data_IF_876629570409
#
_entry.id   IF_876629570409
#
_cell.length_a   1.000
_cell.length_b   1.000
_cell.length_c   1.000
_cell.angle_alpha   90.00
_cell.angle_beta   90.00
_cell.angle_gamma   90.00
#
_symmetry.space_group_name_H-M   'P 1'
#
loop_
_entity.id
_entity.type
_entity.pdbx_description
1 polymer ?
#
# COMPACT_ATOMS: atom_id res chain seq x y z
N UNK A 1 -22.86 -5.36 -36.01
CA UNK A 1 -22.99 -4.48 -35.23
C UNK A 1 -22.83 -4.81 -33.45
N UNK A 2 -22.61 -6.13 -33.44
CA UNK A 2 -22.46 -6.10 -31.85
C UNK A 2 -20.95 -6.15 -31.42
N UNK A 3 -19.67 -6.11 -32.40
CA UNK A 3 -18.73 -6.07 -32.79
C UNK A 3 -17.93 -4.60 -32.47
N UNK A 4 -19.05 -3.66 -32.95
CA UNK A 4 -19.03 -2.29 -32.78
C UNK A 4 -19.62 -1.81 -31.24
N UNK A 5 -20.62 -1.99 -30.78
CA UNK A 5 -20.67 -2.01 -29.09
C UNK A 5 -19.66 -2.63 -28.05
N UNK A 6 -19.85 -3.42 -28.39
CA UNK A 6 -18.21 -4.14 -27.61
C UNK A 6 -17.20 -3.53 -27.72
N UNK A 7 -16.56 -2.92 -28.82
CA UNK A 7 -15.57 -2.07 -28.76
C UNK A 7 -15.64 -0.48 -27.97
N UNK A 8 -17.04 -0.34 -28.78
CA UNK A 8 -17.36 1.06 -27.90
C UNK A 8 -17.28 1.43 -26.36
N UNK A 9 -17.78 0.38 -25.58
CA UNK A 9 -17.88 -0.29 -24.44
C UNK A 9 -16.74 -0.33 -23.50
N UNK A 10 -16.18 -1.16 -24.66
CA UNK A 10 -14.45 -1.23 -23.82
C UNK A 10 -12.97 -0.20 -23.79
N UNK A 11 -13.38 0.99 -25.05
CA UNK A 11 -13.33 2.27 -25.13
C UNK A 11 -13.37 3.05 -24.15
N UNK A 12 -14.89 3.11 -23.85
CA UNK A 12 -15.34 4.34 -22.61
C UNK A 12 -14.55 3.78 -21.08
N UNK A 13 -15.06 1.98 -21.00
CA UNK A 13 -14.93 1.71 -19.84
C UNK A 13 -12.98 2.35 -19.04
N UNK A 14 -12.03 2.11 -20.48
CA UNK A 14 -10.69 2.14 -19.81
C UNK A 14 -10.51 3.84 -19.67
N UNK A 15 -11.48 4.37 -20.53
CA UNK A 15 -11.00 6.15 -20.54
C UNK A 15 -11.78 6.80 -19.06
N UNK A 16 -12.73 5.81 -18.47
CA UNK A 16 -13.43 6.16 -16.95
C UNK A 16 -12.56 5.90 -16.16
N UNK A 17 -11.48 4.74 -15.99
CA UNK A 17 -10.82 3.91 -15.48
C UNK A 17 -9.20 5.26 -15.13
N UNK A 18 -8.89 5.86 -16.44
CA UNK A 18 -7.81 7.02 -16.02
C UNK A 18 -8.27 7.99 -15.58
N UNK A 19 -9.52 8.45 -16.26
CA UNK A 19 -10.10 9.32 -15.61
C UNK A 19 -10.58 9.73 -13.71
N UNK A 20 -11.23 8.72 -13.84
CA UNK A 20 -10.68 8.20 -12.26
C UNK A 20 -9.60 8.11 -11.24
N UNK A 21 -8.61 7.42 -12.32
CA UNK A 21 -7.27 7.33 -11.41
C UNK A 21 -7.03 8.86 -11.15
N UNK A 22 -6.94 9.85 -12.50
CA UNK A 22 -6.68 11.56 -12.38
C UNK A 22 -7.41 11.97 -11.62
N UNK A 23 -8.35 11.93 -11.37
CA UNK A 23 -9.28 12.40 -10.34
C UNK A 23 -9.00 12.36 -8.66
N UNK A 24 -9.01 10.47 -8.60
CA UNK A 24 -8.81 10.14 -7.18
C UNK A 24 -7.18 10.85 -7.12
N UNK A 25 -6.01 10.82 -7.92
CA UNK A 25 -4.85 11.10 -7.84
C UNK A 25 -4.55 12.85 -7.53
N UNK A 26 -5.13 13.88 -7.77
CA UNK A 26 -5.27 15.17 -8.32
C UNK A 26 -6.29 15.74 -7.00
N UNK A 27 -7.37 15.56 -7.03
CA UNK A 27 -8.26 15.98 -6.83
C UNK A 27 -8.24 16.01 -5.17
N UNK A 28 -8.17 17.17 -4.57
CA UNK A 28 -8.42 17.21 -3.08
C UNK A 28 -9.28 16.84 -2.54
N UNK A 29 -8.90 15.89 -1.81
CA UNK A 29 -10.24 14.71 -0.73
C UNK A 29 -10.42 15.96 0.06
N UNK A 30 -11.80 16.16 0.89
CA UNK A 30 -11.70 16.87 1.65
C UNK A 30 -12.10 15.80 2.97
N UNK A 31 -11.74 16.77 4.15
CA UNK A 31 -10.85 15.79 5.53
C UNK A 31 -12.02 14.84 6.07
N UNK A 32 -13.50 15.53 6.04
CA UNK A 32 -14.94 14.27 6.45
C UNK A 32 -14.59 13.52 5.64
N UNK A 33 -14.33 13.20 4.32
CA UNK A 33 -14.87 11.92 3.80
C UNK A 33 -13.43 11.32 3.39
N UNK A 34 -12.02 11.51 3.95
CA UNK A 34 -10.91 10.90 3.58
C UNK A 34 -11.14 10.22 5.50
N UNK A 35 -10.98 11.30 6.42
CA UNK A 35 -10.83 10.66 8.05
C UNK A 35 -12.41 10.08 8.58
N UNK A 36 -13.51 10.51 7.87
CA UNK A 36 -15.03 10.29 8.50
C UNK A 36 -15.17 8.72 7.63
N UNK A 37 -15.27 8.78 6.10
CA UNK A 37 -15.96 8.20 5.67
C UNK A 37 -14.94 6.78 6.04
N UNK A 38 -13.57 6.98 4.55
CA UNK A 38 -12.41 6.38 4.23
C UNK A 38 -11.95 5.60 5.59
N UNK A 39 -11.35 6.72 6.29
CA UNK A 39 -10.64 5.77 7.48
C UNK A 39 -11.49 5.16 8.39
N UNK A 40 -12.32 5.57 8.94
CA UNK A 40 -13.57 4.96 10.04
C UNK A 40 -14.28 3.62 9.20
N UNK A 41 -14.65 3.53 7.87
CA UNK A 41 -15.48 2.35 7.89
C UNK A 41 -14.94 1.50 6.49
N UNK A 42 -14.50 2.52 5.56
CA UNK A 42 -13.62 1.74 4.41
C UNK A 42 -12.62 1.03 4.72
N UNK A 43 -11.31 1.67 5.15
CA UNK A 43 -10.09 0.97 5.35
C UNK A 43 -9.85 0.10 6.30
N UNK A 44 -10.87 -0.09 7.50
CA UNK A 44 -11.07 -0.88 8.13
C UNK A 44 -11.33 -2.34 7.64
N UNK A 45 -12.23 -2.39 6.68
CA UNK A 45 -13.11 -3.52 6.20
C UNK A 45 -12.23 -3.87 5.23
N UNK A 46 -11.26 -3.19 4.60
CA UNK A 46 -10.33 -3.41 3.59
C UNK A 46 -9.24 -4.22 3.78
N UNK A 47 -8.64 -3.43 5.41
CA UNK A 47 -7.62 -4.05 6.06
C UNK A 47 -7.74 -5.55 6.43
N UNK A 48 -9.14 -5.37 6.96
CA UNK A 48 -9.37 -7.01 7.13
C UNK A 48 -9.56 -8.22 6.59
N UNK A 49 -10.23 -7.24 5.35
CA UNK A 49 -10.34 -8.75 4.45
C UNK A 49 -8.96 -8.96 3.77
N UNK A 50 -8.12 -8.09 3.13
CA UNK A 50 -6.31 -8.28 2.85
C UNK A 50 -6.13 -8.94 3.59
N UNK A 51 -5.95 -8.94 5.39
CA UNK A 51 -5.06 -9.32 6.55
C UNK A 51 -6.06 -10.49 6.79
N UNK A 52 -6.99 -11.10 6.08
CA UNK A 52 -7.83 -12.46 6.15
C UNK A 52 -7.15 -13.15 5.30
N UNK A 53 -7.47 -12.49 3.74
CA UNK A 53 -7.03 -13.37 2.68
C UNK A 53 -5.00 -13.95 2.73
N UNK A 54 -4.51 -12.76 3.48
CA UNK A 54 -3.23 -12.77 3.49
C UNK A 54 -2.72 -14.21 4.31
N UNK A 55 -3.10 -13.87 5.27
CA UNK A 55 -3.05 -14.82 6.61
C UNK A 55 -3.18 -16.37 6.17
N UNK A 56 -3.98 -16.61 5.13
CA UNK A 56 -4.52 -17.94 4.70
C UNK A 56 -3.11 -18.74 4.24
N UNK A 57 -2.36 -17.63 2.98
CA UNK A 57 -1.28 -18.13 2.35
C UNK A 57 -0.07 -18.18 3.26
N UNK A 58 0.42 -19.52 3.42
CA UNK A 58 1.77 -19.56 4.12
C UNK A 58 3.13 -18.79 3.35
N UNK A 59 2.59 -18.45 2.80
CA UNK A 59 4.11 -17.56 1.88
C UNK A 59 3.28 -15.91 2.02
N UNK A 60 4.85 -14.92 1.17
CA UNK A 60 4.01 -13.65 1.50
C UNK A 60 3.71 -13.70 -0.06
N UNK A 61 2.12 -12.71 -0.05
CA UNK A 61 1.05 -12.76 -1.22
C UNK A 61 2.17 -11.99 -1.78
N UNK A 62 2.90 -10.69 -1.55
CA UNK A 62 4.05 -9.61 -2.04
C UNK A 62 4.12 -10.80 -3.22
N UNK A 63 5.27 -11.39 -3.14
CA UNK A 63 5.84 -12.90 -3.87
C UNK A 63 5.15 -13.57 -5.08
N UNK A 64 3.76 -13.96 -4.61
CA UNK A 64 3.41 -14.21 -5.28
C UNK A 64 2.82 -13.33 -6.48
N UNK A 65 2.45 -12.26 -5.81
CA UNK A 65 1.74 -10.87 -7.21
C UNK A 65 3.13 -10.79 -7.93
N UNK A 66 4.33 -10.61 -7.68
CA UNK A 66 5.78 -10.02 -8.07
C UNK A 66 5.84 -11.47 -9.19
N UNK A 67 5.96 -12.20 -9.01
CA UNK A 67 5.80 -13.71 -9.83
C UNK A 67 4.98 -13.19 -10.92
N UNK A 68 3.57 -13.23 -10.72
CA UNK A 68 2.23 -13.40 -11.38
C UNK A 68 2.75 -12.25 -12.26
N UNK A 69 2.86 -10.47 -11.89
CA UNK A 69 3.61 -9.60 -12.92
C UNK A 69 4.31 -9.64 -13.77
N UNK A 70 5.80 -10.50 -13.44
CA UNK A 70 7.00 -11.03 -14.39
C UNK A 70 6.16 -11.54 -15.26
N UNK A 71 5.61 -12.93 -14.81
CA UNK A 71 4.76 -13.90 -16.32
C UNK A 71 4.08 -12.73 -16.80
N UNK A 72 2.88 -12.44 -16.03
CA UNK A 72 1.92 -11.32 -17.26
C UNK A 72 3.29 -10.46 -18.56
N UNK A 73 3.61 -9.63 -17.77
CA UNK A 73 4.42 -8.96 -18.59
C UNK A 73 5.41 -9.31 -19.40
N UNK A 74 6.21 -11.17 -19.50
CA UNK A 74 6.92 -11.36 -20.46
C UNK A 74 5.63 -11.72 -21.63
N UNK A 75 4.51 -12.58 -20.86
CA UNK A 75 3.64 -13.19 -21.76
C UNK A 75 3.13 -12.04 -22.93
N UNK A 76 2.84 -10.44 -22.64
CA UNK A 76 2.73 -9.54 -23.01
C UNK A 76 3.67 -9.12 -24.21
N UNK A 77 4.96 -8.95 -23.82
CA UNK A 77 6.11 -9.17 -24.23
C UNK A 77 5.91 -9.60 -25.70
N UNK A 78 6.13 -11.28 -25.18
CA UNK A 78 6.25 -12.23 -26.27
C UNK A 78 4.96 -11.62 -27.19
N UNK A 79 3.96 -11.71 -27.01
CA UNK A 79 2.47 -11.10 -27.76
C UNK A 79 2.70 -9.82 -29.08
N UNK A 80 3.66 -9.02 -28.27
CA UNK A 80 3.82 -7.59 -28.68
C UNK A 80 4.69 -7.95 -29.88
N UNK A 81 5.85 -8.71 -29.40
CA UNK A 81 6.91 -9.09 -30.50
C UNK A 81 5.92 -10.00 -31.83
N UNK A 82 5.23 -11.08 -31.64
CA UNK A 82 4.00 -11.12 -33.17
C UNK A 82 3.13 -10.25 -33.21
N UNK A 83 2.97 -9.38 -33.20
CA UNK A 83 2.51 -8.02 -33.49
C UNK A 83 2.95 -7.15 -33.99
N UNK A 84 4.11 -6.61 -33.63
CA UNK A 84 5.31 -6.26 -34.51
C UNK A 84 5.62 -7.14 -35.56
N UNK A 85 5.97 -8.34 -35.77
CA UNK A 85 6.48 -8.75 -36.86
C UNK A 85 5.32 -8.96 -37.90
N UNK A 86 4.04 -9.05 -37.91
CA UNK A 86 3.10 -9.23 -38.68
C UNK A 86 2.44 -7.96 -39.16
N UNK A 87 2.35 -6.93 -37.92
CA UNK A 87 1.68 -5.58 -38.57
C UNK A 87 2.65 -4.45 -38.07
N UNK A 88 3.43 -4.28 -37.89
CA UNK A 88 4.39 -3.15 -38.10
C UNK A 88 4.99 -2.89 -36.54
N UNK A 89 6.31 -2.41 -36.15
CA UNK A 89 6.84 -2.23 -35.06
C UNK A 89 5.85 -0.74 -34.30
N UNK A 90 5.25 0.34 -34.72
CA UNK A 90 4.70 1.50 -34.63
C UNK A 90 2.87 0.73 -34.09
N UNK A 91 2.62 -0.11 -34.77
CA UNK A 91 1.73 -0.66 -34.04
C UNK A 91 1.25 -1.47 -33.23
N UNK A 92 2.51 -2.25 -32.92
CA UNK A 92 2.75 -2.32 -31.87
C UNK A 92 3.00 -1.98 -30.47
N UNK A 93 3.78 -0.65 -30.58
CA UNK A 93 4.22 -0.10 -29.79
C UNK A 93 2.77 0.74 -29.29
N UNK A 94 2.08 1.41 -30.32
CA UNK A 94 0.42 2.07 -30.32
C UNK A 94 -0.16 0.54 -29.04
N UNK A 95 -0.39 -0.32 -29.64
CA UNK A 95 -0.78 -1.47 -28.30
C UNK A 95 0.08 -1.65 -27.06
N UNK A 96 1.34 -1.71 -27.11
CA UNK A 96 1.93 -1.75 -25.87
C UNK A 96 1.35 -0.38 -24.88
N UNK A 97 1.69 1.08 -25.24
CA UNK A 97 1.30 2.15 -24.59
C UNK A 97 -0.23 2.05 -23.90
N UNK A 98 -1.29 1.66 -25.42
CA UNK A 98 -2.40 1.52 -24.65
C UNK A 98 -2.46 0.75 -23.28
N UNK A 99 -2.18 -0.21 -23.31
CA UNK A 99 -2.15 -1.41 -22.40
C UNK A 99 -1.42 -0.91 -21.25
N UNK A 100 -0.04 -0.36 -21.31
CA UNK A 100 0.21 0.16 -19.97
C UNK A 100 -0.50 1.03 -19.11
N UNK A 101 -0.63 1.94 -20.19
CA UNK A 101 -1.59 3.15 -19.51
C UNK A 101 -3.03 2.86 -18.96
N UNK A 102 -3.77 1.69 -19.54
CA UNK A 102 -4.67 0.88 -18.51
C UNK A 102 -3.94 0.11 -17.63
N UNK A 103 -3.01 -0.73 -17.50
CA UNK A 103 -2.32 -1.46 -16.37
C UNK A 103 -1.88 -0.49 -14.87
N UNK A 104 -1.47 1.02 -16.00
CA UNK A 104 -1.17 1.62 -14.45
C UNK A 104 -2.26 2.25 -14.42
N UNK A 105 -3.52 2.77 -14.90
CA UNK A 105 -4.77 3.81 -14.51
C UNK A 105 -5.24 2.72 -13.64
N UNK A 106 -5.55 0.98 -13.20
CA UNK A 106 -5.95 -0.22 -12.72
C UNK A 106 -5.15 0.14 -11.59
N UNK A 107 -3.60 -0.25 -11.48
CA UNK A 107 -2.99 0.12 -10.45
C UNK A 107 -2.74 1.00 -9.18
N UNK A 108 -3.22 2.28 -10.12
CA UNK A 108 -3.48 3.71 -9.19
C UNK A 108 -4.57 3.75 -8.91
N UNK A 109 -5.92 3.14 -9.11
CA UNK A 109 -7.19 3.41 -8.66
C UNK A 109 -6.98 2.25 -7.42
N UNK A 110 -6.46 1.32 -7.66
CA UNK A 110 -6.53 -0.11 -6.55
C UNK A 110 -5.44 0.37 -5.23
N UNK A 111 -4.35 0.86 -5.90
CA UNK A 111 -3.62 1.16 -4.45
C UNK A 111 -4.31 2.60 -3.69
N UNK A 112 -4.69 3.78 -4.70
CA UNK A 112 -5.59 5.04 -3.95
C UNK A 112 -6.90 4.29 -3.46
N UNK A 113 -7.37 3.41 -3.47
CA UNK A 113 -8.39 3.16 -3.06
C UNK A 113 -8.32 2.11 -1.44
N UNK A 114 -6.74 1.27 -1.78
CA UNK A 114 -6.42 0.71 -0.79
C UNK A 114 -6.11 0.91 0.06
N UNK A 115 -5.03 1.88 0.00
CA UNK A 115 -4.56 2.54 0.99
C UNK A 115 -3.59 4.07 0.40
N UNK A 116 -3.67 4.27 -0.86
CA UNK A 116 -3.47 5.74 -1.11
C UNK A 116 -3.84 7.03 -0.09
N UNK A 117 -5.05 7.04 0.03
CA UNK A 117 -6.25 7.51 0.49
C UNK A 117 -5.42 7.65 2.47
N UNK A 118 -4.82 6.95 2.90
CA UNK A 118 -4.46 6.66 3.99
C UNK A 118 -3.41 7.70 4.34
N UNK A 119 -2.55 8.73 3.46
CA UNK A 119 -1.48 9.56 3.11
C UNK A 119 -2.54 11.38 2.81
N UNK A 120 -3.65 10.98 2.58
CA UNK A 120 -4.41 12.05 2.59
C UNK A 120 -5.15 12.32 4.03
N UNK A 121 -5.02 11.61 5.04
CA UNK A 121 -5.66 11.75 6.69
C UNK A 121 -5.26 13.06 7.43
N UNK A 122 -5.82 13.65 7.92
CA UNK A 122 -5.05 14.00 8.97
C UNK A 122 -3.69 13.83 9.72
N UNK A 123 -2.71 14.50 10.08
CA UNK A 123 -1.52 13.92 10.63
C UNK A 123 -1.98 13.24 11.91
N UNK A 124 -1.38 12.54 12.61
CA UNK A 124 -1.14 11.87 13.48
C UNK A 124 -1.08 13.34 15.05
N UNK A 125 0.01 14.03 14.66
CA UNK A 125 0.31 14.39 15.91
C UNK A 125 -0.94 16.02 15.89
N UNK A 126 -1.95 16.13 14.71
CA UNK A 126 -2.80 17.29 14.95
C UNK A 126 -4.08 16.64 15.57
N UNK A 127 -3.85 15.70 15.69
CA UNK A 127 -5.06 14.80 16.30
C UNK A 127 -4.46 14.81 18.01
N UNK A 128 -3.07 14.38 18.02
CA UNK A 128 -2.75 14.20 19.56
C UNK A 128 -2.41 15.74 20.58
N UNK A 129 -2.11 16.95 19.26
CA UNK A 129 -2.52 17.99 20.02
C UNK A 129 -3.51 18.73 20.20
N UNK A 130 -4.79 18.27 20.27
CA UNK A 130 -6.32 18.74 20.52
C UNK A 130 -6.01 20.26 19.15
N UNK A 131 -5.61 20.10 18.31
CA UNK A 131 -5.76 20.85 16.85
C UNK A 131 -4.82 22.22 17.14
N UNK A 132 -4.23 22.42 18.19
CA UNK A 132 -2.94 23.05 18.22
C UNK A 132 -1.56 22.53 17.68
N UNK A 133 -0.97 22.27 16.62
CA UNK A 133 0.10 22.44 15.86
C UNK A 133 0.58 23.78 16.51
N UNK A 134 1.66 22.87 17.52
CA UNK A 134 2.75 24.38 17.75
C UNK A 134 3.83 24.52 16.55
N UNK A 135 4.29 25.65 16.29
CA UNK A 135 5.24 25.48 14.77
C UNK A 135 6.06 24.97 14.93
N UNK A 136 6.37 23.67 14.53
CA UNK A 136 7.73 23.09 14.54
C UNK A 136 8.93 23.76 14.26
N UNK A 137 9.42 23.81 15.17
CA UNK A 137 10.37 24.91 15.40
C UNK A 137 12.18 23.86 14.92
N UNK A 138 13.22 24.34 14.57
CA UNK A 138 14.63 23.63 14.68
C UNK A 138 14.78 22.90 16.00
N UNK A 139 14.73 24.07 16.91
CA UNK A 139 14.74 23.83 18.51
C UNK A 139 14.03 22.45 19.03
N UNK A 140 12.67 22.45 18.79
CA UNK A 140 11.29 21.57 18.76
C UNK A 140 11.64 20.25 18.03
N UNK A 141 12.42 20.09 16.96
CA UNK A 141 12.85 19.11 16.29
C UNK A 141 13.93 18.05 16.69
N UNK A 142 14.86 19.11 17.14
CA UNK A 142 16.26 18.78 17.73
C UNK A 142 16.05 18.07 19.42
N UNK A 143 14.93 19.07 19.91
CA UNK A 143 14.69 18.23 21.44
C UNK A 143 14.04 16.83 21.03
N UNK A 144 13.13 16.82 20.30
CA UNK A 144 12.22 15.16 19.74
C UNK A 144 13.34 14.34 19.35
N UNK A 145 14.40 14.85 18.37
CA UNK A 145 15.51 13.32 17.96
C UNK A 145 15.81 13.92 19.06
N UNK A 146 16.75 14.26 20.38
CA UNK A 146 17.21 14.38 21.81
C UNK A 146 16.55 12.84 22.47
N UNK A 147 15.18 13.29 22.71
CA UNK A 147 14.44 12.47 23.37
C UNK A 147 14.39 10.96 22.84
N UNK A 148 14.11 11.05 21.13
CA UNK A 148 14.21 9.60 21.00
C UNK A 148 15.25 9.13 20.75
N UNK A 149 16.77 9.40 20.70
CA UNK A 149 17.70 9.02 20.79
C UNK A 149 18.05 8.72 22.35
N UNK A 150 18.02 9.01 23.70
CA UNK A 150 17.93 8.93 24.86
C UNK A 150 17.39 7.44 24.98
N UNK A 151 16.00 7.59 24.21
CA UNK A 151 14.49 6.08 24.59
C UNK A 151 15.66 5.22 24.05
N UNK A 152 16.23 5.03 22.83
CA UNK A 152 16.35 4.29 21.85
C UNK A 152 18.08 3.64 23.07
N UNK A 153 18.85 4.45 23.52
CA UNK A 153 19.63 3.89 24.00
C UNK A 153 19.45 3.36 25.86
N UNK A 154 18.45 3.46 26.06
CA UNK A 154 17.70 2.89 27.40
C UNK A 154 17.32 1.85 26.79
N UNK A 155 16.32 1.70 25.88
CA UNK A 155 16.02 0.44 25.56
C UNK A 155 17.11 -1.02 24.60
N UNK A 156 18.23 -0.07 23.96
CA UNK A 156 18.94 -1.35 23.40
C UNK A 156 19.56 -2.19 24.36
N UNK A 157 20.29 -2.21 25.63
CA UNK A 157 20.19 -3.05 26.30
C UNK A 157 19.44 -4.51 26.42
N UNK A 158 18.36 -3.88 26.70
CA UNK A 158 17.19 -4.68 27.06
C UNK A 158 16.89 -5.53 25.85
N UNK A 159 17.20 -4.86 24.32
CA UNK A 159 17.04 -5.76 23.11
C UNK A 159 18.22 -6.67 22.43
N UNK A 160 19.15 -6.48 23.38
CA UNK A 160 20.46 -7.03 22.75
C UNK A 160 20.60 -8.42 23.83
N UNK A 161 19.85 -8.02 25.20
CA UNK A 161 19.95 -9.36 26.13
C UNK A 161 18.89 -10.30 25.78
N UNK A 162 17.73 -9.92 25.20
CA UNK A 162 16.90 -10.74 24.69
C UNK A 162 17.32 -11.70 23.04
N UNK A 163 16.99 -13.16 23.33
CA UNK A 163 17.15 -13.90 22.10
C UNK A 163 16.38 -13.21 21.33
N UNK A 164 16.72 -13.34 19.82
CA UNK A 164 15.72 -12.10 18.88
C UNK A 164 14.07 -13.09 18.73
N UNK A 165 13.04 -12.50 19.03
CA UNK A 165 11.74 -13.28 19.08
C UNK A 165 11.95 -13.70 17.47
N UNK A 166 11.30 -15.09 17.55
CA UNK A 166 11.00 -15.51 16.49
C UNK A 166 9.64 -14.84 15.82
N UNK A 167 9.12 -14.59 14.44
CA UNK A 167 8.03 -14.28 13.76
C UNK A 167 6.53 -15.11 14.11
N UNK A 168 6.58 -15.89 14.98
CA UNK A 168 5.79 -16.78 15.69
C UNK A 168 5.37 -16.10 16.83
N UNK A 169 6.23 -15.84 17.40
CA UNK A 169 6.25 -14.65 18.83
C UNK A 169 5.73 -13.94 18.94
N UNK A 170 6.17 -12.50 17.79
CA UNK A 170 6.22 -11.60 17.47
C UNK A 170 4.50 -11.80 17.04
N UNK A 171 3.88 -12.53 16.09
CA UNK A 171 2.46 -12.60 15.48
C UNK A 171 1.60 -12.97 17.37
N UNK A 172 2.11 -13.45 17.88
CA UNK A 172 1.26 -13.92 19.11
C UNK A 172 1.36 -13.06 20.12
N UNK A 173 2.16 -12.13 20.53
CA UNK A 173 2.44 -11.35 21.48
C UNK A 173 1.90 -9.98 21.22
N UNK A 174 2.36 -9.45 19.78
CA UNK A 174 2.34 -8.09 19.76
C UNK A 174 0.79 -7.39 19.40
N UNK A 175 -0.10 -8.36 19.30
CA UNK A 175 -2.02 -7.73 19.25
C UNK A 175 -2.55 -7.42 20.38
N UNK A 176 -1.99 -7.81 21.53
CA UNK A 176 -2.65 -7.48 22.59
C UNK A 176 -1.77 -5.95 22.79
N UNK A 177 -0.70 -5.52 23.41
CA UNK A 177 -0.19 -3.93 23.18
C UNK A 177 -1.00 -3.17 22.19
N UNK A 178 -0.52 -3.64 20.92
CA UNK A 178 -1.32 -2.97 19.90
C UNK A 178 -2.80 -2.20 19.84
N UNK A 179 -3.57 -3.35 20.18
CA UNK A 179 -4.80 -3.38 20.84
C UNK A 179 -4.89 -2.13 21.79
N UNK A 180 -3.93 -2.13 22.81
CA UNK A 180 -4.47 -1.62 23.95
C UNK A 180 -4.00 -0.02 24.11
N UNK A 181 -2.78 0.31 23.00
CA UNK A 181 -2.25 1.77 22.45
C UNK A 181 -2.85 2.13 21.78
N UNK A 182 -3.95 1.69 20.99
CA UNK A 182 -5.29 2.23 19.71
C UNK A 182 -6.32 2.64 20.49
N UNK A 183 -6.37 1.84 21.67
CA UNK A 183 -7.77 1.93 22.62
C UNK A 183 -7.45 3.09 23.58
N UNK A 184 -6.09 3.47 23.97
CA UNK A 184 -5.85 4.57 24.55
C UNK A 184 -5.79 6.00 23.54
N UNK A 185 -5.41 6.12 22.54
CA UNK A 185 -5.34 6.94 21.24
C UNK A 185 -6.59 6.86 20.54
N UNK A 186 -8.26 6.43 21.44
CA UNK A 186 -9.31 6.93 21.02
C UNK A 186 -9.80 5.94 19.29
N UNK A 187 -8.64 4.87 18.98
CA UNK A 187 -8.73 4.43 17.53
C UNK A 187 -9.49 3.22 17.30
N UNK A 188 -10.06 3.08 16.22
CA UNK A 188 -10.57 1.50 16.35
C UNK A 188 -9.27 0.69 16.36
N UNK A 189 -10.40 -0.34 16.86
CA UNK A 189 -9.47 -1.86 17.12
C UNK A 189 -9.01 -2.58 15.72
N UNK A 190 -7.25 -2.78 15.66
CA UNK A 190 -6.99 -3.14 13.94
C UNK A 190 -8.49 -4.70 14.05
N UNK A 191 -9.05 -4.85 13.46
CA UNK A 191 -9.53 -6.04 12.71
C UNK A 191 -9.28 -7.40 12.91
N UNK A 192 -8.02 -7.57 12.51
CA UNK A 192 -6.99 -8.36 12.79
C UNK A 192 -5.29 -8.16 12.46
N UNK A 193 -5.07 -8.87 13.51
CA UNK A 193 -3.17 -8.46 13.00
C UNK A 193 -2.95 -9.55 12.32
N UNK A 194 -1.98 -9.20 11.38
CA UNK A 194 -1.55 -9.64 10.08
C UNK A 194 -0.29 -10.66 10.91
N UNK A 195 -0.32 -12.07 10.31
CA UNK A 195 1.01 -12.70 10.58
C UNK A 195 2.18 -12.29 9.72
N UNK A 196 3.30 -11.60 10.61
CA UNK A 196 4.49 -11.59 9.64
C UNK A 196 5.28 -12.94 8.91
N UNK A 197 5.48 -12.64 7.39
CA UNK A 197 5.95 -13.26 6.84
C UNK A 197 7.64 -13.21 5.87
N UNK A 198 8.38 -13.88 5.79
CA UNK A 198 9.71 -13.19 5.04
C UNK A 198 8.92 -13.50 3.67
N UNK A 199 9.69 -12.51 2.84
CA UNK A 199 9.77 -12.45 1.28
C UNK A 199 10.73 -13.34 0.36
N UNK A 200 10.49 -14.43 -0.43
CA UNK A 200 11.55 -14.84 -1.21
C UNK A 200 12.32 -14.26 -1.90
N UNK A 201 11.21 -13.09 -2.40
CA UNK A 201 11.88 -12.06 -3.33
C UNK A 201 12.77 -11.15 -2.76
N UNK A 202 11.93 -10.29 -2.24
CA UNK A 202 12.49 -9.22 -1.60
C UNK A 202 13.67 -9.08 -0.31
N UNK A 203 13.77 -10.28 0.24
CA UNK A 203 14.49 -10.24 1.75
C UNK A 203 15.87 -10.98 1.39
N UNK A 204 16.44 -12.05 0.22
CA UNK A 204 17.76 -11.52 -0.40
C UNK A 204 18.21 -10.02 -0.88
N UNK A 205 17.14 -9.53 -1.76
CA UNK A 205 18.04 -8.12 -1.78
C UNK A 205 18.27 -7.74 -1.30
N UNK A 206 17.58 -6.79 0.02
CA UNK A 206 17.87 -6.05 1.13
C UNK A 206 18.59 -6.66 1.95
N UNK A 207 19.18 -7.47 2.09
CA UNK A 207 20.27 -8.47 3.25
C UNK A 207 21.55 -7.95 2.32
N UNK A 208 21.51 -8.04 0.73
CA UNK A 208 22.99 -7.32 -0.36
C UNK A 208 22.87 -5.90 0.36
N UNK A 209 21.84 -5.34 0.18
CA UNK A 209 22.08 -3.54 0.06
C UNK A 209 21.93 -2.88 1.22
N UNK A 210 22.29 -3.55 2.35
CA UNK A 210 22.96 -3.09 3.84
C UNK A 210 23.70 -3.90 4.62
#
# INVERSE_FOLDING_TARGET
>A
VVGRLTRAIRVRGWIAAVVAAAALALLPAPGWLVDGVYGRHVYPVVQSVATAVTNVAPFAVLDALIIAAVLVVGFRAARLWTVARRSGVLTALWEAARRVVRGVAVVVVVFLGMWGCNYRRTPLARSLSGGAAEPQTTASLETAMAEVNALAVRVRPAMTAQPGLTYAEIARELPGPMDAALGELGQPRLARAGRPKVSFVLTPFFRRAG
#
